data_IF_430178340336
#
_entry.id   IF_430178340336
#
_cell.length_a   1.000
_cell.length_b   1.000
_cell.length_c   1.000
_cell.angle_alpha   90.00
_cell.angle_beta   90.00
_cell.angle_gamma   90.00
#
_symmetry.space_group_name_H-M   'P 1'
#
loop_
_entity.id
_entity.type
_entity.pdbx_description
1 polymer ?
#
# COMPACT_ATOMS: atom_id res chain seq x y z
N UNK A 1 -4.91 1.69 -6.47
CA UNK A 1 -4.01 3.08 -6.09
C UNK A 1 -2.90 1.81 -5.22
N UNK A 2 -2.15 1.71 -5.13
CA UNK A 2 -1.06 1.36 -3.73
C UNK A 2 -0.13 2.26 -3.24
N UNK A 3 -0.13 2.99 -2.01
CA UNK A 3 -0.03 3.92 -1.71
C UNK A 3 -0.36 4.89 -1.73
N UNK A 4 -1.50 5.08 -1.67
CA UNK A 4 -2.37 5.69 -2.30
C UNK A 4 -2.28 7.61 -1.71
N UNK A 5 -1.64 7.83 -0.50
CA UNK A 5 -1.26 9.04 0.10
C UNK A 5 -2.68 9.99 0.08
N UNK A 6 -2.64 10.86 -0.05
CA UNK A 6 -3.98 11.89 -0.03
C UNK A 6 -4.78 11.69 -0.98
N UNK A 7 -4.77 10.57 -1.70
CA UNK A 7 -5.77 9.97 -2.82
C UNK A 7 -5.65 10.76 -4.08
N UNK A 8 -4.97 11.23 -4.42
CA UNK A 8 -4.76 12.15 -5.49
C UNK A 8 -5.15 11.23 -6.93
N UNK A 9 -4.76 9.30 -6.84
CA UNK A 9 -5.07 9.09 -8.30
C UNK A 9 -6.44 7.87 -7.74
N UNK A 10 -6.74 7.78 -6.98
CA UNK A 10 -7.96 7.76 -6.31
C UNK A 10 -9.28 8.36 -6.82
N UNK A 11 -9.03 9.78 -6.34
CA UNK A 11 -10.05 10.99 -6.93
C UNK A 11 -10.26 10.74 -8.39
N UNK A 12 -9.07 11.33 -8.89
CA UNK A 12 -9.27 11.28 -10.33
C UNK A 12 -9.43 9.82 -11.16
N UNK A 13 -9.49 8.93 -10.65
CA UNK A 13 -9.69 7.64 -11.28
C UNK A 13 -11.54 7.31 -10.81
N UNK A 14 -11.72 7.91 -9.85
CA UNK A 14 -13.14 7.58 -9.08
C UNK A 14 -13.98 8.82 -9.53
N UNK A 15 -13.57 10.07 -10.05
CA UNK A 15 -14.25 11.02 -10.60
C UNK A 15 -14.74 10.73 -12.86
N UNK A 16 -13.63 9.93 -12.76
CA UNK A 16 -13.80 9.16 -14.22
C UNK A 16 -14.49 8.26 -14.55
N UNK A 17 -15.55 7.99 -13.37
CA UNK A 17 -16.06 6.89 -12.83
C UNK A 17 -16.01 4.86 -13.12
N UNK A 18 -14.72 5.25 -12.92
CA UNK A 18 -13.79 3.53 -12.87
C UNK A 18 -13.92 3.62 -11.15
N UNK A 19 -14.20 2.15 -10.97
CA UNK A 19 -13.99 1.54 -9.41
C UNK A 19 -12.09 1.53 -9.27
N UNK A 20 -12.00 1.84 -8.03
CA UNK A 20 -10.93 2.14 -7.46
C UNK A 20 -10.71 1.02 -6.14
N UNK A 21 -9.90 0.33 -5.89
CA UNK A 21 -9.30 0.08 -4.62
C UNK A 21 -7.90 0.42 -4.53
N UNK A 22 -7.87 1.41 -3.36
CA UNK A 22 -6.94 2.54 -2.43
C UNK A 22 -6.84 1.94 -1.71
N UNK A 23 -5.04 1.84 -1.03
CA UNK A 23 -4.39 1.23 -0.32
C UNK A 23 -3.29 2.43 0.52
N UNK A 24 -3.44 2.82 1.51
CA UNK A 24 -3.28 3.29 2.17
C UNK A 24 -3.03 2.99 3.72
N UNK A 25 -1.93 2.98 4.50
CA UNK A 25 -1.81 2.56 5.96
C UNK A 25 -1.13 3.62 6.75
N UNK A 26 -1.16 5.17 6.51
CA UNK A 26 -1.04 5.97 7.29
C UNK A 26 -2.64 6.51 7.54
N UNK A 27 -2.75 6.86 9.01
CA UNK A 27 -4.38 7.02 9.05
C UNK A 27 -4.72 8.49 9.06
N UNK A 28 -4.31 9.51 8.89
CA UNK A 28 -4.29 10.96 8.63
C UNK A 28 -4.49 10.46 7.32
N UNK A 29 -4.04 9.89 6.34
CA UNK A 29 -4.17 9.79 5.38
C UNK A 29 -5.56 9.18 4.61
N UNK A 30 -5.90 8.10 5.51
CA UNK A 30 -7.01 7.44 4.94
C UNK A 30 -8.39 8.07 5.72
N UNK A 31 -8.26 8.84 6.73
CA UNK A 31 -9.19 9.62 6.94
C UNK A 31 -9.51 10.92 5.74
N UNK A 32 -8.41 11.41 5.37
CA UNK A 32 -8.24 12.38 3.95
C UNK A 32 -9.04 11.93 2.90
N UNK A 33 -8.84 10.71 2.37
CA UNK A 33 -9.22 10.04 1.39
C UNK A 33 -11.36 9.93 1.64
N UNK A 34 -11.04 9.09 2.39
CA UNK A 34 -12.56 8.79 2.77
C UNK A 34 -13.01 10.06 3.12
N UNK A 35 -12.70 11.04 3.29
CA UNK A 35 -13.99 12.71 4.23
C UNK A 35 -13.61 13.32 2.16
N UNK A 36 -12.55 12.70 1.19
CA UNK A 36 -12.96 13.12 0.01
C UNK A 36 -13.74 12.42 -0.91
N UNK A 37 -14.21 11.06 -0.52
CA UNK A 37 -14.78 10.01 -1.42
C UNK A 37 -16.09 10.46 -1.08
N UNK A 38 -16.37 11.16 0.05
CA UNK A 38 -17.76 11.32 0.37
C UNK A 38 -18.22 12.38 0.38
N UNK A 39 -17.56 13.37 0.22
CA UNK A 39 -17.33 15.18 -0.23
C UNK A 39 -17.95 14.72 -2.02
N UNK A 40 -17.18 14.25 -2.57
CA UNK A 40 -17.36 13.92 -4.19
C UNK A 40 -18.03 13.05 -4.90
N UNK A 41 -18.97 12.57 -3.27
CA UNK A 41 -20.14 11.05 -3.93
C UNK A 41 -19.48 10.25 -4.46
N UNK A 42 -18.63 9.53 -4.56
CA UNK A 42 -17.77 8.98 -4.89
C UNK A 42 -17.70 7.35 -3.98
N UNK A 43 -18.42 7.20 -3.43
CA UNK A 43 -18.20 6.34 -2.14
C UNK A 43 -18.89 4.72 -2.82
N UNK A 44 -19.27 4.74 -3.62
CA UNK A 44 -19.38 3.34 -4.43
C UNK A 44 -18.88 2.98 -5.68
N UNK A 45 -17.81 3.52 -6.11
CA UNK A 45 -16.44 3.67 -6.51
C UNK A 45 -15.32 3.35 -5.62
N UNK A 46 -14.92 3.37 -4.98
CA UNK A 46 -13.71 3.69 -3.70
C UNK A 46 -13.99 2.63 -1.99
N UNK A 47 -13.27 1.61 -2.61
CA UNK A 47 -12.97 0.46 -1.40
C UNK A 47 -11.47 1.23 -0.99
N UNK A 48 -12.03 1.52 0.61
CA UNK A 48 -9.70 1.59 0.87
C UNK A 48 -9.39 0.70 2.04
N UNK A 49 -8.66 0.39 1.79
CA UNK A 49 -7.64 -0.35 2.61
C UNK A 49 -6.52 0.05 3.45
N UNK A 50 -6.91 -0.31 5.00
CA UNK A 50 -6.05 0.63 5.79
C UNK A 50 -4.74 -0.10 6.13
N UNK A 51 -4.69 -1.22 5.47
CA UNK A 51 -3.43 -2.01 5.69
C UNK A 51 -1.76 -1.31 5.16
N UNK A 52 -0.86 -1.60 5.86
CA UNK A 52 0.62 -2.07 4.81
C UNK A 52 0.61 -3.06 4.06
N UNK A 53 0.91 -3.05 2.74
CA UNK A 53 1.12 -4.06 2.11
C UNK A 53 2.81 -4.51 2.22
N UNK A 54 2.66 -6.03 2.54
CA UNK A 54 4.03 -6.61 2.68
C UNK A 54 4.42 -8.16 2.68
N UNK A 55 5.34 -8.69 2.48
CA UNK A 55 5.77 -10.00 2.32
C UNK A 55 4.72 -11.00 3.37
N UNK A 56 4.12 -10.69 4.37
CA UNK A 56 3.61 -11.32 5.65
C UNK A 56 2.56 -10.95 6.04
N UNK A 57 1.36 -11.32 6.20
CA UNK A 57 0.31 -10.45 6.89
C UNK A 57 0.12 -10.74 8.26
N UNK A 58 -0.49 -10.15 9.22
CA UNK A 58 -0.41 -9.90 10.28
C UNK A 58 0.57 -9.59 11.50
N UNK A 59 1.88 -9.02 10.66
CA UNK A 59 2.52 -8.47 11.77
C UNK A 59 2.24 -6.54 11.49
N UNK A 60 2.72 -6.05 12.94
CA UNK A 60 2.77 -4.96 12.83
C UNK A 60 4.21 -4.36 12.98
N UNK A 61 4.68 -3.09 11.81
CA UNK A 61 4.84 -2.94 11.72
C UNK A 61 4.82 -0.62 11.65
N UNK A 62 5.99 -0.39 12.10
CA UNK A 62 6.21 1.01 12.29
C UNK A 62 6.75 2.11 10.65
N UNK A 63 6.22 2.83 10.62
CA UNK A 63 6.05 3.50 9.43
C UNK A 63 6.93 4.51 9.97
N UNK A 64 8.30 5.08 9.20
CA UNK A 64 8.79 6.22 9.40
C UNK A 64 8.52 7.00 9.48
N UNK A 65 8.72 8.52 10.73
CA UNK A 65 7.93 9.70 10.60
C UNK A 65 9.39 10.63 10.37
N UNK A 66 9.11 11.00 9.25
CA UNK A 66 9.41 12.66 8.39
C UNK A 66 8.85 13.85 9.15
N UNK A 67 9.22 14.85 10.17
CA UNK A 67 8.53 15.60 10.37
C UNK A 67 8.86 16.92 8.86
N UNK A 68 9.38 16.94 8.06
CA UNK A 68 9.60 17.92 6.89
C UNK A 68 8.63 17.21 5.53
N UNK A 69 8.94 15.90 5.14
CA UNK A 69 8.09 15.44 4.57
C UNK A 69 7.13 13.67 4.62
N UNK A 70 5.92 14.26 5.42
CA UNK A 70 4.84 13.43 5.66
C UNK A 70 4.21 12.39 4.60
N UNK A 71 4.63 12.64 3.48
CA UNK A 71 4.55 12.64 2.06
C UNK A 71 5.42 10.84 2.39
N UNK A 72 6.71 10.99 2.71
CA UNK A 72 7.48 10.15 2.51
C UNK A 72 7.57 8.99 3.30
N UNK A 73 6.67 8.60 3.82
CA UNK A 73 6.95 7.52 5.34
C UNK A 73 7.15 6.31 4.16
N UNK A 74 8.08 5.58 4.78
CA UNK A 74 8.07 4.35 4.26
C UNK A 74 8.06 3.27 5.52
N UNK A 75 7.85 1.97 5.45
CA UNK A 75 7.78 0.99 5.95
C UNK A 75 9.57 0.74 6.97
N UNK A 76 9.38 0.94 8.19
CA UNK A 76 10.32 0.62 8.62
C UNK A 76 11.07 -0.84 8.85
N UNK A 77 11.23 -1.17 8.16
CA UNK A 77 11.73 -2.63 7.94
C UNK A 77 12.95 -3.08 8.42
N UNK A 78 12.95 -3.02 9.75
CA UNK A 78 14.45 -2.87 10.38
C UNK A 78 15.70 -4.41 10.63
N UNK A 79 16.36 -3.96 9.66
CA UNK A 79 17.36 -4.60 9.16
C UNK A 79 18.20 -4.99 10.02
N UNK A 80 18.41 -4.62 11.20
CA UNK A 80 19.42 -4.40 12.35
C UNK A 80 18.26 -3.98 13.91
N UNK A 81 18.17 -4.76 14.64
CA UNK A 81 17.01 -4.77 16.11
C UNK A 81 17.64 -3.50 16.81
N UNK A 82 16.90 -2.20 16.73
CA UNK A 82 17.80 -1.19 17.64
C UNK A 82 17.85 -1.85 19.21
N UNK A 83 18.63 -1.36 19.86
CA UNK A 83 18.77 -2.37 20.78
C UNK A 83 17.88 -1.99 21.97
N UNK A 84 16.75 -0.80 22.14
CA UNK A 84 15.68 -0.46 22.61
C UNK A 84 14.02 -0.40 21.69
N UNK A 85 14.24 -1.58 21.10
CA UNK A 85 12.98 -2.19 20.80
C UNK A 85 11.98 -2.75 22.35
N UNK A 86 11.73 -1.41 22.78
CA UNK A 86 10.50 -1.91 23.47
C UNK A 86 9.70 -2.82 23.41
N UNK A 87 9.32 -4.02 23.36
CA UNK A 87 8.01 -4.73 23.43
C UNK A 87 6.53 -4.00 23.55
N UNK A 88 6.26 -3.55 22.38
CA UNK A 88 4.94 -2.57 22.20
C UNK A 88 4.34 -2.89 23.12
N UNK A 89 3.83 -2.45 24.15
CA UNK A 89 2.57 -3.11 25.01
C UNK A 89 1.41 -3.04 23.71
N UNK A 90 0.13 -3.84 24.34
CA UNK A 90 -0.61 -4.07 23.06
C UNK A 90 -1.41 -2.63 23.55
N UNK A 91 -1.84 -1.81 24.42
CA UNK A 91 -2.23 -0.83 24.94
C UNK A 91 -2.29 0.28 24.12
N UNK A 92 -0.17 0.36 23.74
CA UNK A 92 0.65 1.62 22.86
C UNK A 92 0.48 1.46 21.61
N UNK A 93 -0.01 0.32 21.36
CA UNK A 93 -0.39 -0.11 19.46
C UNK A 93 -1.83 0.66 19.11
N UNK A 94 -2.65 1.16 20.12
CA UNK A 94 -4.02 1.40 19.57
C UNK A 94 -4.15 2.86 19.31
N UNK A 95 -2.97 3.63 19.28
CA UNK A 95 -3.34 5.04 19.01
C UNK A 95 -2.47 5.83 18.14
N UNK A 96 -1.16 4.78 18.29
CA UNK A 96 -0.06 5.35 17.14
C UNK A 96 -0.24 5.27 15.59
N UNK A 97 -0.86 6.43 15.01
CA UNK A 97 -0.93 6.24 13.59
C UNK A 97 0.04 5.56 12.46
N UNK A 98 1.29 5.43 13.07
CA UNK A 98 2.52 4.71 12.47
C UNK A 98 2.63 3.55 12.90
N UNK A 99 1.95 3.09 13.63
CA UNK A 99 2.08 1.97 13.54
C UNK A 99 0.93 1.12 12.79
N UNK A 100 1.47 0.33 11.84
CA UNK A 100 0.51 -0.25 10.73
C UNK A 100 0.36 -1.82 10.68
N UNK A 101 -0.71 -2.63 10.28
CA UNK A 101 -0.96 -4.05 10.14
C UNK A 101 -1.06 -4.71 8.84
N UNK A 102 0.36 -5.47 8.88
CA UNK A 102 0.72 -5.75 7.59
C UNK A 102 -0.75 -7.14 7.10
N UNK A 103 -1.17 -6.66 5.62
CA UNK A 103 -1.10 -7.71 5.04
C UNK A 103 -0.34 -7.94 3.21
N UNK A 104 -0.74 -9.29 3.05
CA UNK A 104 -0.04 -9.58 1.54
C UNK A 104 -0.80 -9.08 0.26
N UNK A 105 -0.41 -8.92 -0.85
CA UNK A 105 -0.93 -8.17 -2.02
C UNK A 105 -2.53 -9.30 -2.54
N UNK A 106 -2.03 -10.50 -2.28
CA UNK A 106 -3.09 -12.09 -2.90
C UNK A 106 -4.36 -11.40 -1.54
N UNK A 107 -3.75 -11.25 -0.25
CA UNK A 107 -5.22 -10.98 0.50
C UNK A 107 -6.36 -9.82 -0.16
N UNK A 108 -6.17 -9.36 -1.27
CA UNK A 108 -6.73 -8.28 -1.90
C UNK A 108 -7.70 -8.96 -3.04
N UNK A 109 -7.64 -10.20 -3.70
CA UNK A 109 -8.38 -11.20 -4.44
C UNK A 109 -9.84 -11.00 -4.40
N UNK A 110 -10.09 -11.51 -3.01
CA UNK A 110 -11.57 -11.41 -3.18
C UNK A 110 -12.38 -10.15 -2.81
N UNK A 111 -11.71 -8.85 -2.26
CA UNK A 111 -12.10 -7.80 -2.75
C UNK A 111 -12.47 -7.42 -3.77
N UNK A 112 -11.18 -7.84 -4.97
CA UNK A 112 -11.14 -7.43 -6.86
C UNK A 112 -12.69 -8.21 -6.81
N UNK A 113 -12.52 -9.48 -6.92
CA UNK A 113 -13.68 -10.66 -7.15
C UNK A 113 -14.94 -10.17 -7.03
N UNK A 114 -15.44 -9.44 -5.36
CA UNK A 114 -16.56 -9.75 -4.81
C UNK A 114 -17.36 -8.13 -5.70
N UNK A 115 -15.97 -7.27 -6.34
CA UNK A 115 -16.26 -6.12 -7.21
C UNK A 115 -16.45 -6.53 -8.73
N UNK A 116 -16.73 -7.70 -9.08
CA UNK A 116 -16.41 -8.50 -10.84
C UNK A 116 -15.90 -7.39 -11.34
N UNK A 117 -13.97 -7.23 -10.54
CA UNK A 117 -13.07 -7.34 -11.28
C UNK A 117 -12.58 -8.22 -12.41
N UNK A 118 -11.81 -7.89 -13.52
CA UNK A 118 -11.19 -8.87 -14.68
C UNK A 118 -10.04 -8.35 -14.66
N UNK A 119 -9.80 -7.25 -14.24
CA UNK A 119 -8.45 -6.41 -14.39
C UNK A 119 -8.15 -5.43 -13.91
N UNK A 120 -7.08 -4.94 -13.95
CA UNK A 120 -6.76 -3.76 -13.17
C UNK A 120 -5.35 -2.82 -14.21
N UNK A 121 -5.25 -1.53 -13.91
CA UNK A 121 -4.20 -0.46 -13.76
C UNK A 121 -4.05 -0.67 -12.42
N UNK A 122 -2.62 -0.50 -12.27
CA UNK A 122 -1.33 -0.65 -11.21
C UNK A 122 -1.08 1.07 -11.19
N UNK A 123 -1.29 1.78 -9.94
CA UNK A 123 0.44 2.75 -9.74
C UNK A 123 0.53 2.23 -8.19
N UNK A 124 1.40 2.03 -7.87
CA UNK A 124 2.44 1.50 -6.66
C UNK A 124 3.38 2.69 -6.37
N UNK A 125 3.59 3.25 -4.99
CA UNK A 125 4.57 3.98 -5.03
C UNK A 125 4.50 3.92 -3.22
N UNK A 126 5.05 3.03 -2.62
CA UNK A 126 4.75 2.79 -0.87
C UNK A 126 6.79 2.82 -0.52
N UNK A 127 7.37 3.68 -1.35
CA UNK A 127 8.65 4.40 -0.73
C UNK A 127 9.78 3.21 -0.09
N UNK A 128 9.83 2.25 -1.52
CA UNK A 128 10.34 1.70 -1.52
C UNK A 128 10.37 0.21 -1.27
N UNK A 129 8.69 0.10 -0.66
CA UNK A 129 8.59 -1.29 -0.55
C UNK A 129 8.18 -2.18 -1.42
N UNK A 130 8.05 -1.91 -2.80
CA UNK A 130 7.27 -2.68 -3.93
C UNK A 130 7.79 -3.91 -3.84
N UNK A 131 9.09 -4.17 -3.98
CA UNK A 131 9.25 -6.19 -3.66
C UNK A 131 8.59 -6.47 -2.87
N UNK A 132 8.99 -6.16 -1.78
CA UNK A 132 7.74 -6.78 -0.27
C UNK A 132 6.27 -6.53 -1.24
N UNK A 133 5.49 -6.36 -1.13
CA UNK A 133 3.91 -5.97 -1.88
C UNK A 133 4.22 -7.18 -3.05
N UNK A 134 5.09 -7.32 -4.18
CA UNK A 134 5.01 -8.03 -4.99
C UNK A 134 5.75 -9.98 -4.68
N UNK A 135 6.46 -9.79 -4.06
CA UNK A 135 7.17 -10.99 -3.47
C UNK A 135 5.73 -11.71 -2.27
N UNK A 136 4.94 -10.86 -1.90
CA UNK A 136 3.43 -12.09 -2.11
C UNK A 136 2.11 -11.91 -3.21
N UNK A 137 2.26 -11.52 -4.28
CA UNK A 137 1.70 -10.88 -5.18
C UNK A 137 1.21 -11.28 -6.39
N UNK A 138 2.15 -12.64 -6.45
CA UNK A 138 1.94 -13.53 -7.67
C UNK A 138 0.03 -13.86 -7.84
N UNK A 139 -1.17 -14.14 -6.97
CA UNK A 139 -2.06 -14.47 -7.53
C UNK A 139 -2.63 -13.23 -8.24
N UNK A 140 -2.60 -12.40 -7.83
CA UNK A 140 -2.86 -10.85 -8.52
C UNK A 140 -2.58 -10.91 -9.48
N UNK A 141 -1.42 -11.24 -10.05
CA UNK A 141 -1.23 -11.32 -11.45
C UNK A 141 -1.53 -12.59 -12.27
N UNK A 142 -1.66 -13.59 -11.79
CA UNK A 142 -2.83 -14.80 -12.29
C UNK A 142 -3.80 -14.81 -12.67
N UNK A 143 -4.48 -14.04 -11.67
CA UNK A 143 -5.70 -14.07 -11.54
C UNK A 143 -6.57 -12.96 -12.27
N UNK A 144 -5.42 -11.72 -12.52
CA UNK A 144 -5.91 -10.44 -13.18
C UNK A 144 -5.55 -9.73 -14.00
N UNK A 145 -5.86 -9.44 -15.62
CA UNK A 145 -5.49 -8.81 -16.40
C UNK A 145 -4.74 -7.21 -16.34
N UNK A 146 -3.58 -7.45 -15.90
CA UNK A 146 -2.93 -6.45 -15.12
C UNK A 146 -1.98 -5.65 -16.69
N UNK A 147 -2.45 -4.88 -17.49
CA UNK A 147 -1.70 -4.69 -18.74
C UNK A 147 -0.54 -3.17 -18.23
N UNK A 148 -1.00 -2.56 -17.46
CA UNK A 148 -0.13 -1.34 -16.55
C UNK A 148 0.16 -1.23 -15.60
N UNK A 149 1.77 -1.13 -14.95
CA UNK A 149 2.13 -0.92 -13.53
C UNK A 149 2.95 0.35 -14.05
N UNK A 150 2.45 1.47 -13.10
CA UNK A 150 3.51 2.74 -13.07
C UNK A 150 3.71 2.16 -11.49
N UNK A 151 5.05 2.67 -11.44
CA UNK A 151 6.01 2.15 -10.32
C UNK A 151 6.97 3.37 -9.92
N UNK A 152 7.23 3.74 -8.25
CA UNK A 152 8.32 4.35 -8.09
C UNK A 152 9.28 3.57 -8.02
N UNK A 153 10.56 4.13 -9.20
CA UNK A 153 11.86 3.07 -9.03
C UNK A 153 13.02 4.40 -8.34
N UNK A 154 13.03 5.03 -7.70
CA UNK A 154 13.74 5.76 -6.96
C UNK A 154 14.40 5.82 -6.59
N UNK A 155 13.71 5.21 -4.76
CA UNK A 155 14.41 4.35 -3.66
C UNK A 155 14.66 2.68 -4.34
N UNK A 156 13.68 2.06 -4.88
CA UNK A 156 14.16 0.56 -5.25
C UNK A 156 15.35 0.64 -5.96
N UNK A 157 16.25 1.36 -6.44
CA UNK A 157 16.96 1.07 -7.13
C UNK A 157 18.24 1.39 -6.51
N UNK A 158 18.34 1.79 -5.36
CA UNK A 158 19.06 1.50 -3.91
C UNK A 158 19.45 0.28 -3.24
N UNK A 159 18.77 -0.74 -3.63
CA UNK A 159 18.75 -1.79 -3.10
C UNK A 159 18.65 -3.00 -4.30
N UNK A 160 19.69 -3.04 -4.63
CA UNK A 160 20.43 -4.04 -5.98
C UNK A 160 19.42 -5.33 -5.95
N UNK A 161 19.18 -6.39 -4.56
CA UNK A 161 18.31 -7.27 -4.36
C UNK A 161 16.51 -7.26 -4.93
N UNK A 162 15.98 -6.27 -4.17
CA UNK A 162 15.02 -5.54 -4.32
C UNK A 162 14.57 -5.02 -5.91
N UNK A 163 15.50 -4.20 -6.69
CA UNK A 163 15.52 -4.05 -8.32
C UNK A 163 15.63 -5.28 -9.11
N UNK A 164 16.38 -6.07 -8.81
CA UNK A 164 16.38 -7.54 -9.31
C UNK A 164 15.53 -8.17 -9.45
N UNK A 165 15.09 -8.60 -8.61
CA UNK A 165 13.66 -9.36 -7.85
C UNK A 165 12.47 -8.85 -9.05
N UNK A 166 12.10 -6.96 -8.70
CA UNK A 166 11.37 -6.72 -9.63
C UNK A 166 12.06 -7.08 -11.01
N UNK A 167 12.61 -7.02 -11.57
CA UNK A 167 13.12 -7.64 -13.12
C UNK A 167 12.47 -8.62 -13.36
N UNK A 168 13.21 -9.19 -12.75
CA UNK A 168 12.89 -11.15 -12.56
C UNK A 168 11.25 -11.36 -12.54
N UNK A 169 10.38 -10.73 -11.57
CA UNK A 169 9.11 -10.99 -11.33
C UNK A 169 8.43 -10.58 -12.45
N UNK A 170 8.41 -9.32 -13.22
CA UNK A 170 7.86 -8.76 -14.52
C UNK A 170 8.29 -9.60 -16.29
N UNK A 171 9.57 -9.83 -16.23
CA UNK A 171 10.53 -10.12 -17.30
C UNK A 171 10.27 -11.90 -17.26
#
# INVERSE_FOLDING_TARGET
>A
DIGANIGTYTMYAAALGRFVLAIECFAPNTDRIHRAVQLANVSNRVVLVKNALYTHSGQYLRLSNHPINVGGQELDVVTKPKPNQQTISNQSIVNDPYIVKTITLNELVPILHARGMRGAIIKMDIEGSESFALESGSQVFDLFDIPFIQMEWFKVRGFPDRAKFLLDFFY
#
